data_IF_697349362149
#
_entry.id   IF_697349362149
#
_cell.length_a   1.000
_cell.length_b   1.000
_cell.length_c   1.000
_cell.angle_alpha   90.00
_cell.angle_beta   90.00
_cell.angle_gamma   90.00
#
_symmetry.space_group_name_H-M   'P 1'
#
loop_
_entity.id
_entity.type
_entity.pdbx_description
1 polymer ?
#
# COMPACT_ATOMS: atom_id res chain seq x y z
N UNK A 1 -13.76 -25.69 7.56
CA UNK A 1 -13.25 -23.91 7.41
C UNK A 1 -12.95 -23.64 5.91
N UNK A 2 -14.07 -22.94 4.96
CA UNK A 2 -13.23 -23.26 4.01
C UNK A 2 -12.09 -22.17 3.94
N UNK A 3 -11.47 -22.84 3.02
CA UNK A 3 -10.19 -21.94 2.73
C UNK A 3 -10.51 -20.99 1.50
N UNK A 4 -10.56 -20.00 2.20
CA UNK A 4 -10.85 -19.11 1.15
C UNK A 4 -9.35 -18.86 -0.03
N UNK A 5 -9.99 -19.05 -1.21
CA UNK A 5 -9.00 -19.04 -2.65
C UNK A 5 -8.06 -18.42 -2.92
N UNK A 6 -7.20 -18.74 -3.58
CA UNK A 6 -5.91 -17.39 -3.76
C UNK A 6 -6.00 -16.20 -4.17
N UNK A 7 -6.85 -15.93 -4.42
CA UNK A 7 -7.22 -14.73 -5.61
C UNK A 7 -8.06 -13.94 -4.27
N UNK A 8 -9.11 -14.26 -3.46
CA UNK A 8 -9.45 -13.06 -2.46
C UNK A 8 -8.33 -12.87 -1.21
N UNK A 9 -7.58 -13.51 -1.11
CA UNK A 9 -5.96 -13.49 -0.25
C UNK A 9 -5.53 -12.86 -1.01
N UNK A 10 -5.37 -12.68 -2.17
CA UNK A 10 -4.25 -11.80 -2.47
C UNK A 10 -4.81 -9.97 -2.75
N UNK A 11 -6.03 -10.13 -2.76
CA UNK A 11 -6.83 -8.93 -2.70
C UNK A 11 -7.06 -8.59 -0.93
N UNK A 12 -7.21 -9.29 0.25
CA UNK A 12 -7.38 -8.98 1.15
C UNK A 12 -5.85 -8.29 1.63
N UNK A 13 -4.98 -8.99 0.94
CA UNK A 13 -3.32 -8.83 1.17
C UNK A 13 -3.19 -7.47 1.15
N UNK A 14 -3.21 -6.72 0.16
CA UNK A 14 -3.25 -5.35 -0.55
C UNK A 14 -3.64 -4.63 -0.36
N UNK A 15 -5.12 -4.51 0.33
CA UNK A 15 -6.32 -3.86 0.84
C UNK A 15 -5.54 -3.54 2.23
N UNK A 16 -5.38 -4.13 2.83
CA UNK A 16 -4.47 -4.48 4.19
C UNK A 16 -3.17 -3.34 3.96
N UNK A 17 -2.17 -3.53 2.95
CA UNK A 17 -1.30 -2.85 2.96
C UNK A 17 -1.27 -1.24 2.67
N UNK A 18 -1.92 -1.52 1.81
CA UNK A 18 -2.32 0.35 1.28
C UNK A 18 -2.87 0.32 2.37
N UNK A 19 -4.14 0.58 3.24
CA UNK A 19 -5.12 0.92 4.48
C UNK A 19 -3.90 1.12 5.39
N UNK A 20 -3.05 0.68 5.86
CA UNK A 20 -2.68 0.02 7.44
C UNK A 20 -1.00 0.49 7.21
N UNK A 21 -0.67 0.33 6.07
CA UNK A 21 1.43 0.69 5.69
C UNK A 21 1.08 1.38 4.79
N UNK A 22 1.10 1.88 3.52
CA UNK A 22 1.49 2.51 2.67
C UNK A 22 0.54 3.78 2.41
N UNK A 23 -0.37 4.18 2.65
CA UNK A 23 -1.51 5.46 2.60
C UNK A 23 -0.50 6.56 3.52
N UNK A 24 -0.83 5.64 4.72
CA UNK A 24 -0.43 6.27 6.24
C UNK A 24 0.95 6.48 6.13
N UNK A 25 1.84 5.77 5.93
CA UNK A 25 3.02 6.40 5.60
C UNK A 25 3.76 7.54 4.75
N UNK A 26 2.33 7.58 3.49
CA UNK A 26 2.37 8.96 3.07
C UNK A 26 2.12 9.76 3.85
N UNK A 27 0.81 9.78 4.06
CA UNK A 27 0.65 11.17 4.87
C UNK A 27 0.94 11.27 5.99
N UNK A 28 2.09 10.74 6.95
CA UNK A 28 2.96 11.00 7.77
C UNK A 28 4.49 11.58 7.45
N UNK A 29 4.58 11.30 6.37
CA UNK A 29 5.46 12.02 5.35
C UNK A 29 5.21 12.97 4.80
N UNK A 30 4.29 13.47 4.40
CA UNK A 30 3.83 14.29 3.75
C UNK A 30 4.17 14.37 2.64
N UNK A 31 4.47 13.50 1.69
CA UNK A 31 5.59 13.08 0.97
C UNK A 31 5.00 12.23 -0.38
N UNK A 32 4.96 12.16 -2.01
CA UNK A 32 4.65 11.65 -2.54
C UNK A 32 5.37 10.03 -2.52
N UNK A 33 7.00 9.59 -2.09
CA UNK A 33 7.51 8.64 -2.29
C UNK A 33 8.21 8.67 -0.63
N UNK A 34 8.68 7.49 -0.60
CA UNK A 34 9.49 6.57 0.93
C UNK A 34 10.42 5.90 0.37
N UNK A 35 10.97 5.49 1.73
CA UNK A 35 12.15 4.78 1.51
C UNK A 35 11.99 3.24 1.69
N UNK A 36 12.49 2.48 1.36
CA UNK A 36 12.18 1.03 1.87
C UNK A 36 12.60 0.73 3.12
N UNK A 37 13.17 1.91 4.20
CA UNK A 37 13.69 1.39 5.31
C UNK A 37 12.67 2.21 6.11
N UNK A 38 11.94 3.50 5.70
CA UNK A 38 10.85 3.85 6.19
C UNK A 38 9.59 2.86 5.85
N UNK A 39 9.44 2.21 4.75
CA UNK A 39 8.49 1.02 4.90
C UNK A 39 8.45 -0.03 6.06
N UNK A 40 9.77 -0.67 5.72
CA UNK A 40 9.86 -1.61 6.91
C UNK A 40 9.65 -1.34 8.15
N UNK A 41 10.60 -0.02 8.71
CA UNK A 41 9.71 0.16 10.08
C UNK A 41 8.63 0.41 10.06
N UNK A 42 7.88 0.84 8.98
CA UNK A 42 5.75 0.89 9.60
C UNK A 42 5.62 -0.56 9.59
N UNK A 43 6.03 -1.18 8.28
CA UNK A 43 5.70 -2.36 7.96
C UNK A 43 5.57 -3.18 9.56
N UNK A 44 7.01 -3.56 10.14
CA UNK A 44 6.96 -4.03 11.08
C UNK A 44 6.54 -3.67 12.47
N UNK A 45 5.78 -2.20 12.58
CA UNK A 45 5.08 -1.99 13.84
C UNK A 45 3.34 -2.54 13.55
N UNK A 46 3.32 -2.10 12.06
CA UNK A 46 1.56 -2.43 12.10
C UNK A 46 1.36 -3.75 11.78
N UNK A 47 2.58 -5.24 11.19
CA UNK A 47 2.70 -6.22 11.22
C UNK A 47 2.49 -7.23 12.67
N UNK A 48 3.13 -6.57 13.92
CA UNK A 48 3.05 -6.68 15.16
C UNK A 48 1.76 -6.15 16.15
N UNK A 49 1.45 -5.23 15.97
CA UNK A 49 -0.25 -5.01 16.39
C UNK A 49 -1.26 -5.56 15.69
N UNK A 50 -1.17 -5.95 14.65
CA UNK A 50 -2.61 -6.85 13.84
C UNK A 50 -1.89 -8.73 13.90
N UNK A 51 -1.05 -8.83 14.27
CA UNK A 51 -0.47 -10.08 14.05
C UNK A 51 -0.76 -10.54 12.79
N UNK A 52 0.11 -10.37 11.70
CA UNK A 52 0.00 -10.39 10.85
C UNK A 52 1.78 -10.88 10.13
N UNK A 53 1.36 -12.02 9.53
CA UNK A 53 2.91 -12.25 9.05
C UNK A 53 3.22 -11.52 7.90
N UNK A 54 4.85 -11.39 7.79
CA UNK A 54 5.23 -10.44 7.26
C UNK A 54 5.02 -11.12 5.77
N UNK A 55 4.89 -12.23 5.65
CA UNK A 55 4.71 -12.84 3.94
C UNK A 55 3.47 -12.02 3.43
N UNK A 56 2.43 -11.67 3.97
CA UNK A 56 1.23 -10.92 3.78
C UNK A 56 1.84 -9.32 3.36
N UNK A 57 2.10 -8.59 3.99
CA UNK A 57 2.98 -7.56 3.45
C UNK A 57 3.86 -7.30 2.81
N UNK A 58 4.18 -8.32 1.96
CA UNK A 58 5.52 -8.60 1.35
C UNK A 58 4.36 -8.82 -0.28
N UNK A 59 3.66 -9.48 0.01
CA UNK A 59 2.76 -10.01 -1.48
C UNK A 59 1.68 -8.58 -1.56
N UNK A 60 1.20 -8.39 -0.36
CA UNK A 60 1.01 -6.71 -0.52
C UNK A 60 1.47 -5.84 -1.80
N UNK A 61 2.82 -5.37 -1.07
CA UNK A 61 3.41 -4.20 -1.59
C UNK A 61 3.84 -4.38 -3.08
N UNK A 62 4.38 -6.08 -2.99
CA UNK A 62 4.38 -6.60 -4.34
C UNK A 62 3.18 -6.50 -5.77
N UNK A 63 1.44 -6.44 -4.53
CA UNK A 63 0.77 -6.45 -5.81
C UNK A 63 0.73 -4.89 -6.13
N UNK A 64 0.68 -4.09 -5.27
CA UNK A 64 0.45 -2.54 -5.22
C UNK A 64 1.55 -1.96 -6.35
N UNK A 65 2.24 -2.52 -6.14
CA UNK A 65 3.67 -2.48 -8.02
C UNK A 65 2.87 -3.50 -9.12
N UNK A 66 2.64 -4.23 -8.75
CA UNK A 66 2.16 -5.10 -10.30
C UNK A 66 0.61 -4.07 -10.55
N UNK A 67 -0.22 -3.11 -9.95
CA UNK A 67 -1.55 -2.50 -10.12
C UNK A 67 -1.17 -1.02 -11.00
N UNK A 68 0.20 -0.63 -10.73
CA UNK A 68 0.47 0.78 -10.86
C UNK A 68 0.15 1.54 -10.01
N UNK A 69 -0.07 1.39 -8.46
CA UNK A 69 -0.60 2.02 -7.55
C UNK A 69 0.39 2.53 -6.89
N UNK A 70 2.20 1.89 -6.81
CA UNK A 70 3.08 2.26 -6.32
C UNK A 70 4.40 2.13 -7.38
N UNK A 71 4.84 2.72 -7.15
CA UNK A 71 6.35 2.63 -8.08
C UNK A 71 7.70 2.49 -7.33
N UNK A 72 8.84 1.40 -8.01
CA UNK A 72 10.09 1.47 -7.38
C UNK A 72 11.07 1.50 -8.20
N UNK A 73 12.14 2.82 -7.50
CA UNK A 73 13.22 2.55 -7.71
C UNK A 73 14.34 3.06 -6.70
N UNK A 74 15.23 1.43 -7.01
CA UNK A 74 16.32 1.15 -6.24
C UNK A 74 15.48 1.06 -4.97
N UNK A 75 15.71 1.83 -3.82
CA UNK A 75 15.53 1.66 -2.30
C UNK A 75 14.27 3.01 -2.26
N UNK A 76 13.79 3.42 -3.61
CA UNK A 76 12.89 4.50 -3.08
C UNK A 76 11.16 3.91 -3.97
N UNK A 77 10.31 4.17 -3.08
CA UNK A 77 8.77 3.70 -3.23
C UNK A 77 7.60 5.36 -3.58
N UNK A 78 7.13 5.55 -4.56
CA UNK A 78 6.23 6.00 -5.00
C UNK A 78 5.03 6.30 -5.51
N UNK A 79 3.63 7.14 -5.16
CA UNK A 79 2.36 6.73 -5.54
C UNK A 79 2.51 7.46 -6.87
N UNK A 80 1.23 6.79 -7.45
CA UNK A 80 0.69 7.21 -8.34
C UNK A 80 0.71 8.88 -8.84
N UNK A 81 0.96 9.52 -9.79
CA UNK A 81 0.56 11.07 -9.90
C UNK A 81 -0.45 10.87 -9.66
N UNK A 82 -1.87 10.52 -9.82
CA UNK A 82 -2.99 10.93 -10.03
C UNK A 82 -4.00 10.55 -8.45
N UNK A 83 -2.96 10.19 -7.53
CA UNK A 83 -3.39 10.10 -6.06
C UNK A 83 -2.08 11.23 -4.79
N UNK A 84 -1.31 11.78 -5.75
CA UNK A 84 -1.13 13.36 -5.13
C UNK A 84 -2.16 14.39 -5.00
N UNK A 85 -3.19 14.91 -5.38
CA UNK A 85 -4.13 15.09 -4.82
C UNK A 85 -4.72 15.05 -3.51
N UNK A 86 -5.11 13.41 -3.23
CA UNK A 86 -5.49 12.84 -2.82
C UNK A 86 -4.52 12.91 -0.94
N UNK A 87 -3.34 12.90 -1.41
CA UNK A 87 -2.83 13.08 -0.34
C UNK A 87 -2.51 14.92 0.16
N UNK A 88 -1.67 15.61 -1.02
CA UNK A 88 -2.01 16.85 -0.70
C UNK A 88 -3.23 17.64 0.08
N UNK A 89 -4.53 17.26 0.29
CA UNK A 89 -5.62 17.87 0.97
C UNK A 89 -6.03 16.66 2.47
N UNK A 90 -5.03 15.44 2.50
CA UNK A 90 -5.25 14.82 3.37
C UNK A 90 -6.60 13.80 3.45
N UNK A 91 -7.33 13.50 2.45
CA UNK A 91 -8.31 12.64 2.39
C UNK A 91 -8.30 11.46 1.84
N UNK A 92 -9.41 11.13 2.40
CA UNK A 92 -9.14 9.58 2.34
C UNK A 92 -9.09 8.68 0.78
N UNK A 93 -8.32 7.54 1.41
CA UNK A 93 -8.28 7.00 -0.43
C UNK A 93 -7.90 5.92 -0.01
N UNK A 94 -9.24 5.15 -0.15
CA UNK A 94 -8.95 3.75 -0.18
C UNK A 94 -8.82 2.40 -1.11
N UNK A 95 -8.05 2.09 -1.09
CA UNK A 95 -7.57 1.02 -2.43
C UNK A 95 -8.50 1.00 -3.83
N UNK A 96 -9.76 0.74 -3.27
CA UNK A 96 -11.30 1.33 -4.38
C UNK A 96 -10.66 2.00 -4.98
N UNK A 97 -10.63 3.57 -4.59
CA UNK A 97 -10.17 4.65 -4.56
C UNK A 97 -8.95 4.65 -5.52
N UNK A 98 -7.93 4.39 -4.94
CA UNK A 98 -6.48 4.51 -5.83
C UNK A 98 -6.20 3.65 -6.72
N UNK A 99 -7.24 2.30 -6.63
CA UNK A 99 -7.07 1.62 -8.21
C UNK A 99 -8.19 2.26 -9.44
N UNK A 100 -9.18 2.75 -9.16
CA UNK A 100 -9.98 3.58 -10.13
C UNK A 100 -9.14 4.58 -10.52
N UNK A 101 -8.60 5.33 -9.56
CA UNK A 101 -8.00 6.88 -10.08
C UNK A 101 -6.36 6.33 -11.31
N UNK A 102 -6.06 5.26 -10.65
CA UNK A 102 -4.90 4.83 -11.46
C UNK A 102 -4.78 4.19 -12.76
N UNK A 103 -6.55 3.59 -12.96
CA UNK A 103 -6.85 2.94 -14.23
C UNK A 103 -7.73 3.56 -14.92
N UNK A 104 -7.89 5.17 -14.52
CA UNK A 104 -8.86 5.86 -15.63
C UNK A 104 -7.64 6.62 -16.43
N UNK A 105 -8.43 5.83 -17.79
CA UNK A 105 -6.79 6.65 -18.90
C UNK A 105 -7.02 8.44 -18.66
#
# INVERSE_FOLDING_TARGET
MSEKGKYASGTENRRFVWKEIVWPLILELDSVAFTLEQYQKKRDAVCAEFDVSLTVASRGIASLLQKNILYKEKHLYSIHYRLIPYMRLRADCDYATAIREVRTK
#
